data_IF_350397520367
#
_entry.id   IF_350397520367
#
_cell.length_a   1.000
_cell.length_b   1.000
_cell.length_c   1.000
_cell.angle_alpha   90.00
_cell.angle_beta   90.00
_cell.angle_gamma   90.00
#
_symmetry.space_group_name_H-M   'P 1'
#
loop_
_entity.id
_entity.type
_entity.pdbx_description
1 polymer ?
#
# COMPACT_ATOMS: atom_id res chain seq x y z
N UNK A 1 -22.30 49.55 29.26
CA UNK A 1 -23.03 48.32 29.53
C UNK A 1 -23.15 47.35 27.91
N UNK A 2 -22.19 47.63 27.35
CA UNK A 2 -21.90 47.08 25.52
C UNK A 2 -20.87 46.80 25.20
N UNK A 3 -19.86 46.92 26.34
CA UNK A 3 -18.23 46.75 25.40
C UNK A 3 -18.09 45.05 26.36
N UNK A 4 -18.72 44.77 27.22
CA UNK A 4 -18.04 43.33 28.10
C UNK A 4 -18.97 42.29 27.01
N UNK A 5 -19.98 42.52 26.21
CA UNK A 5 -20.73 41.04 25.47
C UNK A 5 -19.95 40.47 24.53
N UNK A 6 -18.80 41.64 23.64
CA UNK A 6 -18.80 41.27 22.54
C UNK A 6 -17.10 40.08 22.50
N UNK A 7 -16.47 40.37 23.90
CA UNK A 7 -14.96 39.37 23.87
C UNK A 7 -15.24 38.17 24.48
N UNK A 8 -16.64 38.12 24.98
CA UNK A 8 -16.95 36.52 25.18
C UNK A 8 -17.40 35.32 24.16
N UNK A 9 -17.80 36.31 23.38
CA UNK A 9 -18.35 35.56 21.83
C UNK A 9 -17.77 35.07 21.38
N UNK A 10 -16.55 35.42 21.01
CA UNK A 10 -14.93 35.26 20.15
C UNK A 10 -14.29 34.30 20.86
N UNK A 11 -13.92 34.06 21.81
CA UNK A 11 -13.83 32.24 22.50
C UNK A 11 -14.08 31.34 22.31
N UNK A 12 -15.31 30.96 21.73
CA UNK A 12 -16.17 29.97 21.26
C UNK A 12 -15.91 29.65 19.70
N UNK A 13 -14.59 29.88 19.32
CA UNK A 13 -14.52 29.48 18.01
C UNK A 13 -14.50 27.86 18.36
N UNK A 14 -15.71 27.43 18.04
CA UNK A 14 -16.29 26.22 17.54
C UNK A 14 -14.45 25.03 17.45
N UNK A 15 -13.47 24.96 17.96
CA UNK A 15 -13.14 23.50 17.67
C UNK A 15 -14.50 22.68 17.13
N UNK A 16 -15.11 22.74 16.37
CA UNK A 16 -16.09 21.49 15.97
C UNK A 16 -14.81 20.34 15.79
N UNK A 17 -14.80 19.40 16.40
CA UNK A 17 -14.19 17.81 16.29
C UNK A 17 -15.25 17.56 15.28
N UNK A 18 -15.05 17.41 13.63
CA UNK A 18 -16.00 16.90 13.09
C UNK A 18 -16.05 15.09 13.02
N UNK A 19 -16.42 14.52 14.06
CA UNK A 19 -16.46 13.48 14.37
C UNK A 19 -17.59 12.53 13.65
N UNK A 20 -16.66 11.40 13.38
CA UNK A 20 -17.77 10.73 11.94
C UNK A 20 -18.26 9.26 13.14
N UNK A 21 -19.21 8.96 12.91
CA UNK A 21 -19.49 7.92 13.32
C UNK A 21 -20.15 7.00 12.43
N UNK A 22 -19.05 5.42 12.45
CA UNK A 22 -19.63 3.96 12.21
C UNK A 22 -20.56 2.96 12.77
N UNK A 23 -22.25 3.20 12.14
CA UNK A 23 -22.15 1.95 12.92
C UNK A 23 -21.99 0.33 12.43
N UNK A 24 -22.04 -0.39 13.57
CA UNK A 24 -21.96 -1.67 13.31
C UNK A 24 -22.51 -2.62 14.11
N UNK A 25 -22.59 -3.78 13.74
CA UNK A 25 -23.57 -4.81 15.10
C UNK A 25 -22.45 -6.06 14.63
N UNK A 26 -22.68 -6.84 15.49
CA UNK A 26 -21.99 -8.39 15.91
C UNK A 26 -23.12 -9.49 15.37
N UNK A 27 -22.99 -10.57 15.10
CA UNK A 27 -23.92 -11.73 15.10
C UNK A 27 -23.59 -12.59 16.56
N UNK A 28 -24.97 -12.45 16.94
CA UNK A 28 -25.21 -13.16 18.29
C UNK A 28 -24.26 -14.60 18.70
N UNK A 29 -23.70 -15.37 17.46
CA UNK A 29 -22.93 -16.31 17.37
C UNK A 29 -21.99 -16.23 17.48
N UNK A 30 -21.15 -15.36 17.31
CA UNK A 30 -19.73 -15.12 16.64
C UNK A 30 -19.22 -15.64 18.11
N UNK A 31 -17.65 -16.05 17.78
CA UNK A 31 -16.52 -16.38 18.87
C UNK A 31 -15.93 -15.12 19.25
N UNK A 32 -15.89 -15.22 21.04
CA UNK A 32 -15.56 -14.16 21.47
C UNK A 32 -14.41 -13.54 21.49
N UNK A 33 -13.32 -14.54 20.79
CA UNK A 33 -11.92 -14.04 20.19
C UNK A 33 -12.18 -12.86 18.89
N UNK A 34 -13.14 -13.41 18.25
CA UNK A 34 -13.54 -12.43 16.85
C UNK A 34 -13.87 -10.90 17.50
N UNK A 35 -15.20 -11.22 18.31
CA UNK A 35 -15.35 -9.32 18.60
C UNK A 35 -14.39 -9.22 19.30
N UNK A 36 -13.57 -9.50 20.21
CA UNK A 36 -12.46 -8.95 21.09
C UNK A 36 -11.58 -8.01 19.83
N UNK A 37 -11.15 -9.03 18.85
CA UNK A 37 -9.93 -8.37 17.28
C UNK A 37 -10.94 -7.58 16.96
N UNK A 38 -11.71 -7.23 16.83
CA UNK A 38 -12.47 -6.13 16.38
C UNK A 38 -12.57 -4.92 16.69
N UNK A 39 -13.09 -5.23 18.05
CA UNK A 39 -13.25 -3.95 19.33
C UNK A 39 -12.02 -3.71 19.49
N UNK A 40 -10.87 -4.17 19.75
CA UNK A 40 -9.59 -4.18 19.88
C UNK A 40 -9.21 -2.79 18.39
N UNK A 41 -9.01 -3.64 17.57
CA UNK A 41 -9.17 -2.89 16.18
C UNK A 41 -9.96 -1.24 15.77
N UNK A 42 -10.81 -1.10 16.57
CA UNK A 42 -11.96 -0.31 15.95
C UNK A 42 -11.21 1.11 17.49
N UNK A 43 -10.54 0.06 18.40
CA UNK A 43 -10.00 1.46 19.37
C UNK A 43 -9.06 1.93 18.72
N UNK A 44 -8.20 1.23 18.51
CA UNK A 44 -7.17 1.94 17.81
C UNK A 44 -6.75 2.56 16.37
N UNK A 45 -8.09 2.55 15.55
CA UNK A 45 -8.64 3.12 14.68
C UNK A 45 -8.94 4.54 15.24
N UNK A 46 -9.99 4.30 16.30
CA UNK A 46 -10.61 5.62 16.92
C UNK A 46 -9.52 6.66 17.51
N UNK A 47 -8.35 6.18 18.38
CA UNK A 47 -7.09 6.80 18.53
C UNK A 47 -6.95 7.79 17.74
N UNK A 48 -6.34 7.25 16.40
CA UNK A 48 -5.76 7.91 15.76
C UNK A 48 -6.55 8.62 14.53
N UNK A 49 -8.46 8.37 14.60
CA UNK A 49 -8.80 9.05 13.53
C UNK A 49 -9.82 9.81 14.57
N UNK A 50 -10.68 10.42 13.80
CA UNK A 50 -11.43 10.99 14.04
C UNK A 50 -12.90 10.34 14.12
N UNK A 51 -13.27 9.03 13.51
CA UNK A 51 -14.51 8.04 13.62
C UNK A 51 -14.41 7.30 15.05
N UNK A 52 -15.72 7.54 14.77
CA UNK A 52 -16.45 6.97 16.28
C UNK A 52 -17.07 5.49 16.04
N UNK A 53 -16.57 4.92 16.26
CA UNK A 53 -17.86 2.86 16.15
C UNK A 53 -18.84 3.10 17.38
N UNK A 54 -19.99 2.98 16.59
CA UNK A 54 -21.44 2.67 17.56
C UNK A 54 -21.86 1.72 17.36
N UNK A 55 -22.25 0.40 18.16
CA UNK A 55 -23.13 -0.66 17.86
C UNK A 55 -24.75 -0.49 17.68
N UNK A 56 -25.18 -0.65 16.40
CA UNK A 56 -26.43 -0.26 16.16
C UNK A 56 -27.17 -1.35 14.94
N UNK A 57 -27.71 -2.18 15.66
CA UNK A 57 -28.34 -3.29 14.44
C UNK A 57 -29.55 -2.86 13.59
N UNK A 58 -29.98 -1.67 13.63
CA UNK A 58 -31.36 -1.23 12.81
C UNK A 58 -30.60 -0.22 12.00
N UNK A 59 -29.46 -0.11 11.91
CA UNK A 59 -28.81 1.19 10.73
C UNK A 59 -28.69 0.08 9.76
N UNK A 60 -29.14 0.61 8.59
CA UNK A 60 -28.64 -0.07 7.27
C UNK A 60 -27.57 -0.01 6.43
N UNK A 61 -26.78 1.09 7.37
CA UNK A 61 -25.32 1.08 6.61
C UNK A 61 -24.36 0.61 7.79
N UNK A 62 -24.99 -0.04 8.46
CA UNK A 62 -24.32 -0.77 9.45
C UNK A 62 -23.01 -1.85 8.86
N UNK A 63 -21.51 -1.43 9.50
CA UNK A 63 -21.04 -2.74 9.40
C UNK A 63 -21.58 -4.08 9.65
N UNK A 64 -21.36 -5.22 9.30
CA UNK A 64 -21.69 -6.54 9.78
C UNK A 64 -20.70 -7.37 9.98
N UNK A 65 -20.97 -7.70 11.28
CA UNK A 65 -19.18 -9.09 11.58
C UNK A 65 -19.99 -10.01 11.75
N UNK A 66 -19.77 -11.23 11.24
CA UNK A 66 -19.65 -12.57 10.98
C UNK A 66 -18.99 -13.56 11.52
N UNK A 67 -19.16 -14.71 12.39
CA UNK A 67 -17.98 -15.95 12.43
C UNK A 67 -18.64 -17.00 10.88
N UNK A 68 -17.52 -16.68 10.20
CA UNK A 68 -17.49 -17.81 9.05
C UNK A 68 -16.25 -19.07 8.64
N UNK A 69 -15.80 -18.75 9.68
CA UNK A 69 -14.56 -19.65 9.34
C UNK A 69 -13.44 -19.27 7.84
N UNK A 70 -13.52 -17.72 7.60
CA UNK A 70 -12.44 -17.69 6.62
C UNK A 70 -12.73 -15.92 6.96
N UNK A 71 -11.86 -15.34 6.05
CA UNK A 71 -11.86 -13.79 6.45
C UNK A 71 -11.93 -13.33 5.02
N UNK A 72 -13.08 -12.39 4.76
CA UNK A 72 -13.51 -11.72 3.75
C UNK A 72 -14.35 -10.33 3.88
N UNK A 73 -14.37 -9.54 3.19
CA UNK A 73 -15.30 -8.24 2.73
C UNK A 73 -16.07 -8.63 1.76
N UNK A 74 -17.35 -8.50 1.91
CA UNK A 74 -18.59 -8.83 1.54
C UNK A 74 -19.06 -6.93 1.13
N UNK A 75 -18.89 -6.08 -0.06
CA UNK A 75 -19.24 -5.00 0.30
C UNK A 75 -20.90 -4.79 -0.36
N UNK A 76 -21.60 -6.07 -1.14
CA UNK A 76 -22.97 -5.55 -1.26
C UNK A 76 -23.95 -6.02 -0.25
N UNK A 77 -23.66 -6.04 0.75
CA UNK A 77 -24.31 -6.12 2.00
C UNK A 77 -23.52 -5.49 3.48
N UNK A 78 -22.71 -5.13 3.40
CA UNK A 78 -21.23 -4.32 4.60
C UNK A 78 -20.76 -5.73 5.24
N UNK A 79 -20.78 -6.81 4.79
CA UNK A 79 -20.89 -8.15 5.94
C UNK A 79 -19.24 -7.95 5.62
N UNK A 80 -18.86 -8.50 6.88
CA UNK A 80 -16.99 -8.74 7.48
C UNK A 80 -17.25 -10.30 7.90
N UNK A 81 -16.92 -10.94 7.04
CA UNK A 81 -16.59 -12.33 7.12
C UNK A 81 -15.58 -12.85 8.05
N UNK A 82 -15.11 -13.32 9.06
CA UNK A 82 -14.00 -13.82 10.08
C UNK A 82 -13.66 -14.98 10.47
N UNK A 83 -12.88 -15.61 10.74
CA UNK A 83 -12.47 -16.85 11.08
C UNK A 83 -11.38 -17.16 12.18
N UNK A 84 -11.63 -17.40 13.00
CA UNK A 84 -10.59 -17.63 14.30
C UNK A 84 -9.20 -18.13 13.79
N UNK A 85 -9.14 -18.95 12.70
CA UNK A 85 -8.14 -19.15 12.26
C UNK A 85 -6.74 -18.25 10.99
N UNK A 86 -8.00 -16.93 11.15
CA UNK A 86 -7.11 -15.72 10.26
C UNK A 86 -6.93 -14.82 11.08
N UNK A 87 -7.84 -14.57 12.09
CA UNK A 87 -7.67 -13.25 12.88
C UNK A 87 -6.11 -13.10 13.38
N UNK A 88 -5.94 -11.71 13.50
CA UNK A 88 -5.02 -11.26 14.10
C UNK A 88 -5.78 -9.74 14.23
N UNK A 89 -4.36 -8.95 15.38
CA UNK A 89 -4.49 -7.51 15.69
C UNK A 89 -4.26 -6.88 14.16
N UNK A 90 -3.43 -6.81 12.88
CA UNK A 90 -3.40 -6.22 11.85
C UNK A 90 -4.22 -6.77 11.18
N UNK A 91 -5.06 -8.07 10.71
CA UNK A 91 -6.07 -8.87 10.15
C UNK A 91 -7.27 -7.91 10.12
N UNK A 92 -7.70 -7.61 11.94
CA UNK A 92 -8.62 -7.13 11.84
C UNK A 92 -8.70 -5.40 11.55
N UNK A 93 -7.66 -4.75 11.74
CA UNK A 93 -7.42 -3.29 11.66
C UNK A 93 -7.94 -3.41 10.14
N UNK A 94 -7.05 -4.47 9.03
CA UNK A 94 -6.94 -4.23 7.35
C UNK A 94 -8.55 -4.36 6.78
N UNK A 95 -9.20 -5.20 7.49
CA UNK A 95 -10.25 -5.39 6.93
C UNK A 95 -11.49 -4.91 7.40
N UNK A 96 -11.54 -3.94 8.72
CA UNK A 96 -12.44 -2.64 8.61
C UNK A 96 -11.87 -1.84 7.65
N UNK A 97 -10.34 -1.05 8.09
CA UNK A 97 -10.09 -0.02 6.79
C UNK A 97 -11.05 -0.31 5.65
N UNK A 98 -10.42 -1.21 5.31
CA UNK A 98 -11.05 -1.84 3.69
C UNK A 98 -12.82 -2.03 3.97
N UNK A 99 -13.27 -2.24 4.54
CA UNK A 99 -14.36 -2.23 4.70
C UNK A 99 -15.07 -0.76 4.69
N UNK A 100 -14.32 0.31 5.34
CA UNK A 100 -14.69 1.90 5.47
C UNK A 100 -13.87 2.00 3.98
N UNK A 101 -12.74 1.97 3.68
CA UNK A 101 -12.08 2.64 2.53
C UNK A 101 -12.91 2.20 1.03
N UNK A 102 -13.23 0.99 0.69
CA UNK A 102 -13.41 0.00 -0.29
C UNK A 102 -12.22 0.13 -1.34
N UNK A 103 -11.19 0.19 -0.79
CA UNK A 103 -9.96 0.22 -1.03
C UNK A 103 -9.02 -0.27 -0.53
N UNK A 104 -7.85 -1.36 -0.99
CA UNK A 104 -6.73 -2.01 -0.41
C UNK A 104 -5.98 -1.51 0.74
N UNK A 105 -5.86 -2.33 2.02
CA UNK A 105 -5.30 -1.09 3.11
C UNK A 105 -4.06 -0.50 3.25
N UNK A 106 -4.16 0.64 3.86
CA UNK A 106 -2.60 1.16 3.89
C UNK A 106 -1.63 0.84 4.74
N UNK A 107 -0.52 0.67 4.85
CA UNK A 107 0.50 0.46 5.99
C UNK A 107 0.03 1.19 7.23
N UNK A 108 -0.50 2.33 6.81
CA UNK A 108 -1.02 3.37 7.75
C UNK A 108 -2.49 3.09 7.84
N UNK A 109 -3.64 2.47 7.84
CA UNK A 109 -4.63 2.80 7.76
C UNK A 109 -5.63 3.94 8.35
N UNK A 110 -4.78 4.04 9.52
CA UNK A 110 -5.64 5.63 10.24
C UNK A 110 -5.56 7.20 9.20
N UNK A 111 -4.93 7.09 8.13
CA UNK A 111 -4.48 8.35 7.76
C UNK A 111 -5.27 8.03 6.52
N UNK A 112 -5.48 6.92 6.05
CA UNK A 112 -6.44 6.88 4.61
C UNK A 112 -7.88 7.28 5.20
N UNK A 113 -7.84 6.92 6.49
CA UNK A 113 -9.78 7.22 6.78
C UNK A 113 -9.57 8.51 7.42
N UNK A 114 -8.47 9.02 8.09
CA UNK A 114 -8.38 10.55 8.22
C UNK A 114 -8.33 11.86 6.81
N UNK A 115 -8.52 11.22 5.49
CA UNK A 115 -8.24 11.54 4.44
C UNK A 115 -9.83 11.78 4.23
N UNK A 116 -10.55 10.32 4.03
CA UNK A 116 -11.36 9.89 3.25
C UNK A 116 -12.65 10.71 4.29
N UNK A 117 -12.52 10.69 5.88
CA UNK A 117 -13.65 11.34 6.81
C UNK A 117 -13.73 13.15 7.02
N UNK A 118 -12.10 13.07 6.34
CA UNK A 118 -12.16 14.68 6.70
C UNK A 118 -11.88 14.77 7.89
N UNK A 119 -11.13 14.17 8.93
CA UNK A 119 -10.39 14.34 10.55
C UNK A 119 -9.19 14.90 10.11
N UNK A 120 -9.86 16.55 10.79
CA UNK A 120 -8.43 17.62 10.47
C UNK A 120 -8.12 17.75 11.83
N UNK A 121 -8.50 17.54 12.63
CA UNK A 121 -7.55 17.44 14.18
C UNK A 121 -6.33 16.09 13.71
N UNK A 122 -6.32 15.28 13.23
CA UNK A 122 -5.57 14.37 13.23
C UNK A 122 -5.08 14.10 11.33
N UNK A 123 -3.69 13.92 11.47
CA UNK A 123 -2.03 13.60 10.69
C UNK A 123 -3.02 13.11 9.20
N UNK A 124 -2.94 13.86 8.73
CA UNK A 124 -3.25 13.35 6.83
C UNK A 124 -2.36 13.10 6.14
N UNK A 125 -1.13 13.45 6.42
CA UNK A 125 0.32 13.21 5.37
C UNK A 125 0.46 11.62 5.40
N UNK A 126 0.43 11.30 3.95
CA UNK A 126 0.90 9.96 3.50
C UNK A 126 2.40 10.48 3.41
N UNK A 127 3.12 9.73 3.62
CA UNK A 127 4.84 9.66 3.58
C UNK A 127 5.03 8.50 2.28
N UNK A 128 5.90 8.77 1.52
CA UNK A 128 6.00 7.75 0.20
C UNK A 128 7.98 7.09 0.28
N UNK A 129 8.04 6.05 -0.20
CA UNK A 129 9.45 5.85 -0.23
C UNK A 129 10.01 5.34 1.00
N UNK A 130 8.98 4.72 1.87
CA UNK A 130 9.45 3.98 3.18
C UNK A 130 9.46 5.08 4.02
N UNK A 131 9.27 6.15 4.02
CA UNK A 131 8.75 7.45 4.94
C UNK A 131 7.97 7.02 6.62
N UNK A 132 8.33 7.48 7.82
CA UNK A 132 7.32 7.55 8.69
C UNK A 132 6.89 8.90 9.26
N UNK A 133 5.70 8.83 9.89
CA UNK A 133 4.83 10.46 9.99
C UNK A 133 5.62 10.47 11.61
N UNK A 134 6.01 11.62 12.17
CA UNK A 134 6.17 11.66 13.57
C UNK A 134 5.60 12.09 14.28
N UNK A 135 5.36 12.53 15.33
CA UNK A 135 4.13 12.99 16.36
C UNK A 135 3.98 14.46 15.56
N UNK A 136 4.56 15.29 15.22
CA UNK A 136 4.17 16.31 14.12
C UNK A 136 3.37 16.34 13.30
N UNK A 137 3.05 15.07 13.06
CA UNK A 137 2.82 14.91 11.33
C UNK A 137 3.53 15.68 10.11
N UNK A 138 4.94 15.26 10.49
CA UNK A 138 5.73 15.84 9.31
C UNK A 138 6.74 14.03 8.91
N UNK A 139 7.04 13.83 7.72
CA UNK A 139 7.70 12.80 7.20
C UNK A 139 8.86 12.95 7.91
N UNK A 140 9.90 11.73 7.97
CA UNK A 140 10.55 11.32 8.37
C UNK A 140 11.27 10.55 7.10
N UNK A 141 11.95 10.87 6.51
CA UNK A 141 12.51 10.20 5.39
C UNK A 141 13.50 8.90 5.09
N UNK A 142 13.34 7.61 4.89
CA UNK A 142 13.99 6.80 4.79
C UNK A 142 15.49 7.05 3.96
N UNK A 143 16.72 6.30 3.96
CA UNK A 143 17.77 6.57 3.52
C UNK A 143 17.16 6.96 2.10
N UNK A 144 18.26 7.95 1.56
CA UNK A 144 18.25 8.23 0.07
C UNK A 144 16.89 8.91 -0.18
N UNK A 145 15.92 9.21 0.43
CA UNK A 145 14.76 10.19 -0.02
C UNK A 145 15.35 11.60 0.78
N UNK A 146 13.97 12.62 0.44
CA UNK A 146 13.82 13.70 0.65
C UNK A 146 12.31 14.64 0.65
N UNK A 147 12.25 15.33 0.58
CA UNK A 147 10.91 16.16 0.34
C UNK A 147 10.01 16.27 1.73
N UNK A 148 8.99 17.13 1.25
CA UNK A 148 7.85 16.71 2.52
C UNK A 148 7.29 15.60 2.82
N UNK A 149 6.54 14.61 1.41
CA UNK A 149 6.35 13.27 1.48
C UNK A 149 7.59 12.15 1.63
N UNK A 150 8.70 12.92 1.72
CA UNK A 150 10.07 11.67 1.36
C UNK A 150 9.72 11.26 -0.69
N UNK A 151 9.07 11.68 -0.93
CA UNK A 151 8.75 11.72 -2.57
C UNK A 151 10.23 12.39 -3.70
N UNK A 152 11.05 12.61 -3.13
CA UNK A 152 12.10 12.97 -4.04
C UNK A 152 13.27 12.24 -3.17
N UNK A 153 14.71 12.22 -3.90
CA UNK A 153 15.99 11.81 -4.30
C UNK A 153 16.81 12.49 -3.82
N UNK A 154 17.29 12.19 -2.69
CA UNK A 154 18.33 13.13 -1.99
C UNK A 154 19.48 13.84 -2.44
N UNK A 155 20.55 12.95 -3.10
CA UNK A 155 21.66 12.50 -3.99
C UNK A 155 21.39 12.63 -5.22
N UNK A 156 20.00 13.05 -6.16
CA UNK A 156 19.95 12.82 -7.61
C UNK A 156 20.90 14.25 -8.09
N UNK A 157 21.04 15.38 -7.67
CA UNK A 157 22.41 15.96 -7.93
C UNK A 157 23.40 15.95 -8.28
N UNK A 158 23.91 14.46 -7.91
CA UNK A 158 25.32 13.86 -7.90
C UNK A 158 24.95 12.81 -9.08
N UNK A 159 24.25 12.65 -9.23
CA UNK A 159 24.05 11.58 -10.76
C UNK A 159 24.99 11.88 -12.00
N UNK A 160 25.82 10.36 -11.94
CA UNK A 160 26.86 10.91 -13.38
C UNK A 160 26.02 10.03 -14.27
N UNK A 161 25.62 8.93 -14.39
CA UNK A 161 24.78 8.40 -15.49
C UNK A 161 23.08 8.81 -15.81
N UNK A 162 22.92 8.60 -16.91
CA UNK A 162 21.61 9.25 -17.35
C UNK A 162 20.42 8.02 -17.26
N UNK A 163 20.66 7.13 -16.89
CA UNK A 163 19.67 5.88 -16.51
C UNK A 163 19.27 5.42 -15.54
N UNK A 164 19.86 6.69 -14.29
CA UNK A 164 19.39 6.87 -12.84
C UNK A 164 18.34 7.34 -12.72
N UNK A 165 17.60 7.51 -11.59
CA UNK A 165 16.05 8.08 -11.44
C UNK A 165 15.39 7.11 -10.64
N UNK A 166 14.12 7.49 -10.53
CA UNK A 166 12.71 6.64 -10.53
C UNK A 166 12.35 6.14 -11.85
N UNK A 167 11.39 4.96 -11.60
CA UNK A 167 11.40 3.85 -12.72
C UNK A 167 10.26 3.13 -12.58
N UNK A 168 9.10 3.71 -12.74
CA UNK A 168 7.68 3.55 -13.00
C UNK A 168 7.10 2.67 -13.78
N UNK A 169 7.61 1.90 -14.50
CA UNK A 169 7.11 0.46 -15.58
C UNK A 169 6.33 -0.06 -15.18
N UNK A 170 5.07 0.17 -15.69
CA UNK A 170 3.67 -0.41 -14.81
C UNK A 170 3.80 -2.07 -14.39
N UNK A 171 4.74 -2.91 -15.10
CA UNK A 171 4.72 -4.21 -14.65
C UNK A 171 6.10 -5.48 -14.47
N UNK A 172 6.51 -4.93 -15.25
CA UNK A 172 8.54 -5.32 -15.56
C UNK A 172 9.23 -4.75 -15.97
N UNK A 173 10.16 -5.06 -15.91
CA UNK A 173 11.75 -4.33 -16.75
C UNK A 173 13.30 -4.76 -16.38
N UNK A 174 13.88 -3.42 -16.69
CA UNK A 174 15.33 -4.38 -15.94
C UNK A 174 15.88 -2.78 -15.82
N UNK A 175 17.11 -2.64 -14.47
CA UNK A 175 18.02 -1.42 -14.90
C UNK A 175 19.25 -1.32 -15.14
N UNK A 176 20.28 -0.54 -15.24
CA UNK A 176 21.66 -0.99 -15.21
C UNK A 176 22.24 0.67 -15.48
N UNK A 177 23.45 0.76 -16.25
CA UNK A 177 23.71 1.91 -16.51
C UNK A 177 23.83 1.79 -17.92
N UNK A 178 23.74 3.25 -18.25
CA UNK A 178 23.46 3.65 -19.53
C UNK A 178 24.91 3.29 -20.41
N UNK A 179 25.92 3.04 -20.10
CA UNK A 179 26.93 2.36 -21.12
C UNK A 179 27.05 0.91 -21.10
N UNK A 180 26.07 -0.17 -19.77
CA UNK A 180 25.89 -1.54 -20.14
C UNK A 180 25.30 -2.02 -21.67
N UNK A 181 25.63 -3.38 -22.04
CA UNK A 181 26.64 -3.78 -21.44
C UNK A 181 28.45 -3.83 -21.67
N UNK A 182 28.18 -2.58 -21.79
CA UNK A 182 29.87 -1.96 -21.87
C UNK A 182 30.31 -1.79 -20.83
N UNK A 183 31.42 -1.42 -20.59
CA UNK A 183 32.43 -0.90 -19.44
C UNK A 183 32.16 0.61 -19.09
N UNK A 184 32.11 1.08 -17.77
CA UNK A 184 31.83 2.04 -16.81
C UNK A 184 32.92 3.17 -17.37
N UNK A 185 32.58 4.43 -18.67
CA UNK A 185 33.59 4.99 -19.15
C UNK A 185 34.16 6.48 -18.47
N UNK A 186 32.63 6.43 -17.19
CA UNK A 186 33.32 7.90 -16.33
C UNK A 186 33.07 7.50 -14.67
N UNK A 187 34.35 7.61 -14.22
CA UNK A 187 34.51 7.47 -12.89
C UNK A 187 35.03 8.90 -12.12
N UNK A 188 34.33 9.25 -10.98
CA UNK A 188 33.05 8.12 -10.34
C UNK A 188 31.65 7.94 -10.74
N UNK A 189 31.12 7.10 -10.70
CA UNK A 189 29.94 6.56 -11.44
C UNK A 189 29.07 7.07 -9.58
N UNK A 190 27.83 7.82 -9.60
CA UNK A 190 27.33 7.69 -8.94
C UNK A 190 25.80 7.13 -9.40
N UNK A 191 24.95 6.15 -8.85
CA UNK A 191 23.58 6.20 -9.50
C UNK A 191 22.83 5.51 -8.67
N UNK A 192 21.49 6.06 -8.58
CA UNK A 192 20.44 5.39 -7.94
C UNK A 192 19.51 5.00 -8.94
N UNK A 193 18.76 3.85 -8.67
CA UNK A 193 17.37 3.42 -9.70
C UNK A 193 16.45 2.92 -8.23
N UNK A 194 15.54 4.00 -8.30
CA UNK A 194 14.39 3.31 -7.51
C UNK A 194 12.97 2.66 -8.53
N UNK A 195 13.04 1.52 -8.33
CA UNK A 195 11.95 0.76 -8.76
C UNK A 195 10.41 1.07 -8.12
N UNK A 196 9.34 0.99 -8.33
CA UNK A 196 8.39 2.11 -7.79
C UNK A 196 7.21 1.43 -8.29
N UNK A 197 6.15 0.47 -7.79
CA UNK A 197 4.70 0.28 -8.13
C UNK A 197 4.01 1.18 -7.88
N UNK A 198 3.09 1.84 -8.82
CA UNK A 198 2.28 2.75 -8.51
C UNK A 198 1.23 2.75 -7.50
N UNK A 199 0.96 1.14 -7.00
CA UNK A 199 0.50 0.66 -6.28
C UNK A 199 0.73 0.59 -5.05
N UNK A 200 1.02 1.30 -4.08
CA UNK A 200 1.13 0.85 -2.24
C UNK A 200 1.38 -0.43 -2.20
N UNK A 201 0.29 -1.22 -2.31
CA UNK A 201 -0.24 -2.75 -2.03
C UNK A 201 1.08 -3.92 -2.62
N UNK A 202 1.51 -3.34 -3.87
CA UNK A 202 2.23 -3.89 -4.63
C UNK A 202 3.77 -4.04 -4.21
N UNK A 203 4.66 -5.57 -4.46
CA UNK A 203 5.93 -5.39 -3.75
C UNK A 203 6.53 -5.41 -5.32
N UNK A 204 8.21 -5.26 -4.93
CA UNK A 204 8.98 -5.53 -6.57
C UNK A 204 9.38 -6.57 -5.92
N UNK A 205 9.49 -7.52 -7.03
CA UNK A 205 10.26 -8.91 -6.94
C UNK A 205 11.62 -8.27 -7.99
N UNK A 206 12.87 -8.42 -7.89
CA UNK A 206 13.77 -8.44 -8.18
C UNK A 206 15.07 -9.68 -8.34
N UNK A 207 15.81 -9.40 -9.44
CA UNK A 207 16.98 -10.66 -8.92
C UNK A 207 18.67 -9.76 -9.80
N UNK A 208 19.64 -9.96 -9.64
CA UNK A 208 20.35 -9.66 -10.28
C UNK A 208 21.20 -10.34 -11.80
N UNK A 209 20.71 -10.05 -12.32
CA UNK A 209 21.31 -11.04 -13.77
C UNK A 209 22.97 -10.80 -13.65
N UNK A 210 23.57 -10.00 -13.48
CA UNK A 210 25.53 -9.93 -13.79
C UNK A 210 25.64 -8.76 -12.78
N UNK A 211 26.76 -8.73 -11.94
CA UNK A 211 27.55 -8.11 -10.46
C UNK A 211 28.47 -8.50 -11.13
N UNK A 212 29.07 -7.52 -11.98
CA UNK A 212 30.43 -7.02 -12.33
C UNK A 212 30.79 -5.39 -11.58
N UNK A 213 31.52 -5.58 -10.69
CA UNK A 213 31.94 -4.20 -9.93
C UNK A 213 33.54 -4.63 -9.38
N UNK A 214 34.26 -2.92 -9.13
CA UNK A 214 35.12 -3.50 -8.91
C UNK A 214 35.68 -4.08 -7.54
N UNK A 215 37.07 -4.76 -7.52
CA UNK A 215 37.79 -5.77 -6.46
C UNK A 215 38.91 -5.81 -6.14
N UNK A 216 39.66 -4.91 -7.11
CA UNK A 216 41.18 -4.40 -6.95
C UNK A 216 41.35 -3.30 -5.65
N UNK A 217 42.39 -3.53 -5.48
CA UNK A 217 43.22 -2.17 -4.62
C UNK A 217 42.37 -1.65 -3.18
N UNK A 218 42.01 -3.01 -2.71
CA UNK A 218 40.73 -3.04 -1.46
C UNK A 218 41.73 -3.23 0.06
N UNK A 219 41.16 -1.44 0.87
CA UNK A 219 41.58 -1.36 1.55
C UNK A 219 41.29 -2.38 2.90
N UNK A 220 42.40 -2.69 3.79
CA UNK A 220 41.79 -3.55 4.76
C UNK A 220 40.71 -3.53 5.38
N UNK A 221 40.13 -4.50 5.27
CA UNK A 221 38.71 -5.00 5.49
C UNK A 221 37.60 -4.33 4.53
N UNK A 222 37.83 -3.89 3.71
CA UNK A 222 36.94 -4.03 2.31
C UNK A 222 37.10 -5.23 1.42
N UNK A 223 35.57 -5.29 1.05
CA UNK A 223 34.90 -6.38 0.24
C UNK A 223 35.24 -6.18 -1.13
N UNK A 224 34.55 -4.93 -1.60
CA UNK A 224 35.05 -4.13 -2.71
C UNK A 224 35.30 -2.98 -2.82
N UNK A 225 36.21 -2.32 -4.14
CA UNK A 225 36.20 -0.61 -3.84
C UNK A 225 35.25 -0.32 -4.39
N UNK A 226 34.16 -0.56 -5.34
CA UNK A 226 32.59 -0.25 -5.96
C UNK A 226 31.76 -0.69 -4.67
N UNK A 227 30.80 -0.21 -4.50
CA UNK A 227 29.32 -0.49 -3.63
C UNK A 227 28.63 -0.23 -4.11
N UNK A 228 27.77 -1.39 -3.76
CA UNK A 228 26.52 -1.81 -4.14
C UNK A 228 25.17 -1.75 -3.26
N UNK A 229 24.60 -1.31 -2.78
CA UNK A 229 23.49 -1.08 -1.99
C UNK A 229 22.23 -1.23 -2.25
N UNK A 230 21.37 -2.25 -1.66
CA UNK A 230 19.96 -2.17 -1.59
C UNK A 230 19.23 -1.90 -0.55
N UNK A 231 17.73 -1.26 -0.34
CA UNK A 231 17.28 -0.54 0.43
C UNK A 231 15.84 -0.91 0.33
N UNK A 232 15.07 -1.17 1.05
CA UNK A 232 13.99 -1.78 0.95
C UNK A 232 13.32 -3.36 0.67
N UNK A 233 14.37 -3.93 1.56
CA UNK A 233 14.24 -5.17 1.56
C UNK A 233 15.04 -6.20 2.87
N UNK A 234 14.34 -6.60 3.72
CA UNK A 234 14.71 -7.30 4.62
C UNK A 234 16.00 -8.06 4.73
N UNK A 235 15.61 -9.01 3.53
CA UNK A 235 16.99 -10.16 3.86
C UNK A 235 17.91 -9.70 2.99
N UNK A 236 18.49 -8.50 2.67
CA UNK A 236 19.36 -7.69 2.04
C UNK A 236 20.01 -6.48 3.23
N UNK A 237 20.96 -6.77 4.03
CA UNK A 237 21.71 -5.90 4.68
C UNK A 237 23.10 -5.53 4.34
N UNK A 238 23.99 -4.81 4.30
CA UNK A 238 25.02 -3.81 3.75
C UNK A 238 25.23 -4.01 2.53
N UNK A 239 26.69 -4.46 2.00
CA UNK A 239 26.66 -3.73 0.50
C UNK A 239 27.15 -4.93 0.03
N UNK A 240 26.57 -5.39 -1.75
CA UNK A 240 26.28 -6.78 -2.34
C UNK A 240 28.04 -6.72 -2.79
N UNK A 241 28.61 -7.88 -2.34
CA UNK A 241 29.70 -8.46 -2.62
C UNK A 241 30.04 -7.99 -4.14
N UNK A 242 31.39 -8.42 -4.45
CA UNK A 242 31.94 -8.33 -5.81
C UNK A 242 32.79 -9.35 -6.13
N UNK A 243 33.67 -10.11 -4.88
CA UNK A 243 34.06 -10.93 -5.29
C UNK A 243 33.45 -12.47 -5.50
N UNK A 244 33.76 -13.62 -5.23
CA UNK A 244 33.33 -15.35 -5.60
C UNK A 244 32.03 -14.72 -4.94
N UNK A 245 31.50 -14.88 -3.82
CA UNK A 245 30.67 -15.02 -2.91
C UNK A 245 29.27 -14.21 -4.28
N UNK A 246 29.71 -13.41 -4.83
CA UNK A 246 28.56 -12.56 -5.40
C UNK A 246 27.91 -13.76 -6.17
N UNK A 247 27.90 -14.52 -6.55
CA UNK A 247 27.29 -16.22 -7.08
C UNK A 247 26.05 -16.57 -6.54
N UNK A 248 25.80 -16.19 -5.37
CA UNK A 248 24.59 -16.61 -4.32
C UNK A 248 23.66 -15.33 -4.44
N UNK A 249 24.28 -14.50 -5.01
CA UNK A 249 23.15 -13.55 -5.20
C UNK A 249 22.72 -13.32 -6.98
N UNK A 250 23.33 -13.78 -7.79
CA UNK A 250 23.18 -13.85 -9.39
C UNK A 250 21.90 -14.96 -9.29
N UNK A 251 20.84 -14.57 -9.70
CA UNK A 251 19.41 -15.29 -10.68
C UNK A 251 19.00 -15.81 -9.11
N UNK A 252 18.99 -14.88 -7.87
CA UNK A 252 18.05 -15.22 -7.08
C UNK A 252 16.98 -14.31 -6.77
N UNK A 253 15.94 -14.60 -6.43
CA UNK A 253 14.73 -13.67 -6.10
C UNK A 253 14.66 -13.11 -4.54
N UNK A 254 14.67 -11.59 -4.71
CA UNK A 254 14.35 -10.83 -3.40
C UNK A 254 13.07 -10.13 -3.82
N UNK A 255 12.37 -9.78 -2.86
CA UNK A 255 11.11 -9.10 -2.81
C UNK A 255 11.19 -8.00 -1.74
N UNK A 256 10.55 -6.65 -2.09
CA UNK A 256 10.71 -5.60 -1.38
C UNK A 256 9.46 -5.90 -0.60
N UNK A 257 9.88 -4.64 0.56
CA UNK A 257 8.84 -4.79 1.97
C UNK A 257 7.57 -4.20 1.67
N UNK A 258 7.50 -2.90 0.61
CA UNK A 258 6.55 -2.24 0.33
C UNK A 258 7.35 -1.98 -1.12
N UNK A 259 6.22 -1.29 -1.73
CA UNK A 259 5.99 -0.81 -3.10
C UNK A 259 7.35 -0.33 -3.85
N UNK A 260 8.46 -0.28 -3.25
CA UNK A 260 9.52 0.28 -4.21
C UNK A 260 10.94 -0.46 -3.33
N UNK A 261 11.57 -0.65 -4.32
CA UNK A 261 13.20 -0.67 -3.97
C UNK A 261 14.24 0.22 -4.49
N UNK A 262 14.87 0.87 -3.53
CA UNK A 262 16.27 1.75 -3.99
C UNK A 262 17.83 0.78 -4.18
N UNK A 263 18.04 0.87 -5.09
CA UNK A 263 19.15 0.03 -5.68
C UNK A 263 20.40 1.31 -5.88
N UNK A 264 21.36 1.60 -5.08
CA UNK A 264 22.65 2.46 -5.01
C UNK A 264 23.49 1.82 -5.77
N UNK A 265 24.48 2.48 -6.34
CA UNK A 265 25.56 2.22 -7.71
C UNK A 265 26.86 3.35 -6.74
N UNK A 266 27.76 2.94 -6.03
CA UNK A 266 29.05 4.23 -5.72
C UNK A 266 30.32 3.19 -6.42
N UNK A 267 30.48 3.87 -7.39
CA UNK A 267 31.83 3.59 -8.05
C UNK A 267 33.32 4.46 -7.59
N UNK A 268 33.98 3.57 -7.31
CA UNK A 268 35.75 4.75 -7.29
C UNK A 268 36.21 5.17 -8.04
N UNK A 269 36.97 5.78 -8.02
CA UNK A 269 38.26 7.10 -8.56
C UNK A 269 39.27 6.28 -8.94
N UNK A 270 39.59 5.10 -8.21
CA UNK A 270 40.85 4.68 -7.96
C UNK A 270 40.81 3.36 -8.41
N UNK A 271 39.86 2.79 -8.96
CA UNK A 271 39.77 1.38 -9.95
C UNK A 271 40.14 1.25 -11.22
N UNK A 272 41.15 0.75 -11.76
CA UNK A 272 41.49 1.11 -13.50
C UNK A 272 41.04 0.00 -14.02
N UNK A 273 40.51 -1.02 -13.32
CA UNK A 273 39.88 -2.22 -14.19
C UNK A 273 38.14 -1.81 -14.54
N UNK A 274 38.22 -2.66 -15.60
CA UNK A 274 36.70 -2.33 -16.45
C UNK A 274 35.98 -3.12 -16.17
N UNK A 275 34.91 -2.37 -15.70
CA UNK A 275 33.20 -3.15 -15.40
C UNK A 275 32.30 -2.50 -15.61
N UNK A 276 31.94 -3.47 -16.30
CA UNK A 276 29.98 -3.40 -17.00
C UNK A 276 28.82 -2.38 -15.34
N UNK A 277 29.31 -2.34 -14.14
CA UNK A 277 27.87 -2.56 -13.43
C UNK A 277 27.02 -3.81 -13.39
N UNK A 278 25.91 -3.41 -12.31
CA UNK A 278 25.40 -4.35 -12.40
C UNK A 278 24.07 -4.53 -13.76
N UNK A 279 23.21 -5.60 -13.67
CA UNK A 279 21.89 -5.57 -14.57
C UNK A 279 21.11 -6.28 -13.57
N UNK A 280 19.92 -5.16 -13.28
CA UNK A 280 19.06 -5.90 -12.42
C UNK A 280 17.33 -5.98 -13.29
N UNK A 281 16.78 -7.34 -12.92
CA UNK A 281 15.76 -7.11 -13.57
C UNK A 281 14.73 -7.03 -12.98
N UNK A 282 13.64 -6.79 -13.09
CA UNK A 282 12.04 -6.54 -11.97
C UNK A 282 10.87 -6.86 -12.58
N UNK A 283 10.35 -7.48 -11.55
CA UNK A 283 9.10 -7.17 -11.81
C UNK A 283 7.76 -6.56 -10.49
N UNK A 284 6.66 -6.35 -11.20
CA UNK A 284 5.99 -6.02 -9.73
C UNK A 284 4.86 -7.16 -9.31
N UNK A 285 5.31 -7.84 -8.60
CA UNK A 285 4.68 -8.63 -7.71
C UNK A 285 3.18 -7.60 -7.56
N UNK A 286 2.06 -8.25 -8.24
CA UNK A 286 0.65 -7.42 -7.36
C UNK A 286 0.65 -8.66 -6.07
N UNK A 287 0.58 -7.74 -5.31
CA UNK A 287 0.27 -8.95 -3.65
C UNK A 287 -1.00 -8.92 -3.97
N UNK A 288 -1.31 -9.98 -4.12
CA UNK A 288 -3.02 -10.19 -3.95
C UNK A 288 -2.54 -10.38 -1.89
N UNK A 289 -2.92 -9.44 -1.43
CA UNK A 289 -3.58 -9.33 0.21
C UNK A 289 -4.22 -10.66 0.52
N UNK A 290 -4.20 -11.12 -0.06
CA UNK A 290 -5.68 -12.18 -0.09
C UNK A 290 -5.47 -14.06 -0.10
N UNK A 291 -4.81 -14.13 -0.08
CA UNK A 291 -4.38 -15.50 -0.02
C UNK A 291 -5.52 -16.16 1.30
N UNK A 292 -5.46 -15.33 2.21
CA UNK A 292 -6.50 -16.10 3.23
C UNK A 292 -7.46 -14.64 3.32
N UNK A 293 -7.77 -13.99 2.35
CA UNK A 293 -8.86 -12.95 2.57
C UNK A 293 -9.57 -13.03 0.92
N UNK A 294 -10.84 -13.62 0.95
CA UNK A 294 -11.43 -13.35 -0.31
C UNK A 294 -12.26 -12.33 -0.47
N UNK A 295 -12.52 -11.81 -1.95
CA UNK A 295 -13.64 -10.50 -2.02
C UNK A 295 -14.12 -11.05 -2.55
N UNK A 296 -15.74 -11.06 -2.35
CA UNK A 296 -17.10 -11.46 -2.64
C UNK A 296 -17.54 -10.55 -3.68
N UNK A 297 -17.41 -10.20 -4.83
CA UNK A 297 -18.18 -9.33 -5.47
C UNK A 297 -19.30 -10.41 -6.08
N UNK A 298 -20.38 -10.41 -5.93
CA UNK A 298 -21.89 -10.99 -6.14
C UNK A 298 -22.37 -9.87 -7.06
N UNK A 299 -21.61 -10.86 -8.13
CA UNK A 299 -22.71 -11.01 -9.84
C UNK A 299 -23.35 -12.59 -9.63
N UNK A 300 -23.81 -13.44 -8.77
CA UNK A 300 -24.41 -14.26 -8.82
C UNK A 300 -25.77 -14.18 -9.55
N UNK A 301 -24.92 -14.76 -11.31
CA UNK A 301 -25.85 -15.43 -12.12
C UNK A 301 -26.61 -16.67 -11.15
N UNK A 302 -27.99 -16.01 -10.73
CA UNK A 302 -28.73 -17.63 -10.70
C UNK A 302 -28.76 -18.46 -11.42
N UNK A 303 -28.06 -19.53 -11.60
CA UNK A 303 -27.80 -20.81 -12.18
C UNK A 303 -29.07 -21.59 -11.85
N UNK A 304 -31.04 -21.09 -11.51
CA UNK A 304 -31.77 -21.82 -11.74
C UNK A 304 -32.15 -22.65 -12.83
N UNK A 305 -31.72 -23.42 -12.85
CA UNK A 305 -32.20 -24.17 -14.12
C UNK A 305 -34.03 -24.56 -13.80
N UNK A 306 -34.70 -23.94 -14.43
CA UNK A 306 -35.95 -24.23 -14.61
C UNK A 306 -36.59 -24.35 -16.44
N UNK A 307 -36.62 -26.11 -17.02
CA UNK A 307 -37.14 -26.59 -18.01
C UNK A 307 -38.04 -25.49 -18.09
N UNK A 308 -37.91 -25.00 -19.71
CA UNK A 308 -39.45 -24.53 -20.76
C UNK A 308 -39.62 -25.34 -20.95
N UNK A 309 -40.59 -26.13 -20.79
CA UNK A 309 -42.12 -26.43 -21.04
C UNK A 309 -42.58 -25.41 -21.89
N UNK A 310 -43.00 -25.29 -23.27
CA UNK A 310 -43.80 -24.67 -24.12
C UNK A 310 -45.53 -25.15 -23.73
N UNK A 311 -45.92 -24.51 -23.66
CA UNK A 311 -47.60 -24.13 -24.00
C UNK A 311 -48.14 -22.35 -23.85
N UNK A 312 -48.58 -22.43 -25.56
CA UNK A 312 -49.01 -21.18 -25.67
C UNK A 312 -50.19 -21.04 -25.43
N UNK A 313 -50.82 -20.20 -24.84
CA UNK A 313 -52.17 -19.33 -24.79
C UNK A 313 -52.38 -18.45 -25.01
N UNK A 314 -52.98 -18.17 -26.29
CA UNK A 314 -53.49 -16.81 -27.06
C UNK A 314 -54.83 -16.39 -26.04
N UNK A 315 -54.92 -14.99 -25.20
CA UNK A 315 -55.95 -14.81 -25.14
C UNK A 315 -56.32 -13.13 -25.58
N UNK A 316 -57.24 -13.01 -27.16
CA UNK A 316 -57.64 -11.47 -27.00
C UNK A 316 -58.67 -10.96 -26.05
N UNK A 317 -58.38 -10.00 -25.57
CA UNK A 317 -59.82 -9.24 -25.29
C UNK A 317 -59.30 -7.59 -25.89
N UNK A 318 -59.85 -7.22 -26.80
CA UNK A 318 -60.41 -5.61 -26.77
C UNK A 318 -61.22 -5.02 -25.28
N UNK A 319 -60.85 -3.73 -25.34
CA UNK A 319 -61.78 -2.42 -25.28
C UNK A 319 -61.49 -1.35 -25.15
N UNK A 320 -62.55 -0.70 -25.41
CA UNK A 320 -62.30 0.85 -25.98
C UNK A 320 -61.69 2.31 -24.92
N UNK A 321 -61.08 2.96 -25.14
CA UNK A 321 -61.12 4.22 -24.62
C UNK A 321 -61.19 5.55 -25.38
N UNK A 322 -62.18 6.12 -25.85
CA UNK A 322 -62.90 7.24 -26.45
C UNK A 322 -63.31 8.04 -25.58
N UNK A 323 -63.38 9.55 -26.07
CA UNK A 323 -63.94 10.97 -25.23
C UNK A 323 -64.11 10.77 -23.69
N UNK A 324 -63.93 11.88 -23.03
CA UNK A 324 -63.78 13.37 -23.79
C UNK A 324 -63.56 14.25 -22.12
N UNK A 325 -62.79 15.50 -21.86
CA UNK A 325 -63.18 16.52 -21.50
C UNK A 325 -63.55 16.57 -19.56
N UNK A 326 -62.66 16.75 -18.97
CA UNK A 326 -62.32 17.71 -18.29
C UNK A 326 -60.88 18.46 -18.23
#
# INVERSE_FOLDING_TARGET
>A
MVKFFITTILLTLCCQTFSSTIPYSFNVGNAPEIDKCIRDAMEEIMDDTCLIFEENSEDPESLFFIDSGHCSWQSSNKTIHLGVDCISEKTCQDIITRALTNDRPYPIASRVLNIKYNCTDKCTLICENGGQVNGNCECECAYGFKGDRCEQLKMEHMFTDSNCGFFDDETSGSVSLSTYPGFITKKPTFCQWVIKAENPWESIEFEFVDIDLASDNLAPGQRCEDSLVVVGVEELSGAIPCDETKKAFIGKSYRSDSNYVLIELKTSSWSDGKFKGPLIKYHVHKKSLFDNIRILSSEITSNSGFLYTTTSTILLTTFAAVLAQF
#
